data_IF_249273842272
#
_entry.id   IF_249273842272
#
_cell.length_a   1.000
_cell.length_b   1.000
_cell.length_c   1.000
_cell.angle_alpha   90.00
_cell.angle_beta   90.00
_cell.angle_gamma   90.00
#
_symmetry.space_group_name_H-M   'P 1'
#
loop_
_entity.id
_entity.type
_entity.pdbx_description
1 polymer ?
#
# COMPACT_ATOMS: atom_id res chain seq x y z
N UNK A 1 12.35 5.19 4.95
CA UNK A 1 11.41 6.66 4.62
C UNK A 1 10.48 7.02 5.38
N UNK A 2 10.61 7.62 5.43
CA UNK A 2 9.50 8.83 6.91
C UNK A 2 8.13 8.65 6.55
N UNK A 3 7.14 8.11 7.25
CA UNK A 3 5.92 8.58 7.29
C UNK A 3 4.80 9.16 6.55
N UNK A 4 5.41 10.89 6.35
CA UNK A 4 4.55 11.63 5.48
C UNK A 4 5.10 11.20 3.65
N UNK A 5 6.43 10.74 3.58
CA UNK A 5 6.92 10.60 1.89
C UNK A 5 6.29 9.19 2.03
N UNK A 6 6.27 7.95 2.40
CA UNK A 6 5.64 7.05 1.56
C UNK A 6 3.87 7.52 1.84
N UNK A 7 3.39 8.37 2.67
CA UNK A 7 1.86 8.54 2.20
C UNK A 7 1.88 10.03 0.96
N UNK A 8 2.58 10.46 0.59
CA UNK A 8 3.07 11.48 -0.53
C UNK A 8 3.32 10.37 -1.86
N UNK A 9 3.98 9.03 -1.88
CA UNK A 9 3.95 8.59 -2.99
C UNK A 9 2.77 7.61 -3.03
N UNK A 10 1.95 7.19 -2.12
CA UNK A 10 0.93 6.64 -2.27
C UNK A 10 -0.72 7.63 -2.70
N UNK A 11 -0.44 9.14 -2.55
CA UNK A 11 -1.38 9.83 -3.20
C UNK A 11 -1.58 9.89 -4.76
N UNK A 12 -0.21 9.60 -5.40
CA UNK A 12 0.20 9.48 -6.75
C UNK A 12 -0.20 7.81 -7.40
N UNK A 13 -0.67 7.18 -6.61
CA UNK A 13 -1.11 5.75 -7.20
C UNK A 13 -2.97 6.07 -7.47
N UNK A 14 -3.11 5.83 -9.19
CA UNK A 14 -4.28 5.82 -9.43
C UNK A 14 -5.50 5.38 -8.85
N UNK A 15 -7.07 5.74 -8.88
CA UNK A 15 -7.91 4.59 -8.70
C UNK A 15 -8.68 4.36 -9.61
N UNK A 16 -10.44 3.28 -9.71
CA UNK A 16 -10.28 2.47 -10.06
C UNK A 16 -11.27 3.82 -11.41
N UNK A 17 -11.03 3.33 -12.91
CA UNK A 17 -11.65 4.50 -13.89
C UNK A 17 -13.07 4.25 -13.72
N UNK A 18 -14.32 2.22 -13.45
CA UNK A 18 -14.58 2.27 -13.59
C UNK A 18 -14.98 1.40 -12.36
N UNK A 19 -15.37 1.75 -10.99
CA UNK A 19 -15.94 1.09 -9.83
C UNK A 19 -16.47 -0.11 -9.93
N UNK A 20 -16.50 -1.45 -9.74
CA UNK A 20 -17.86 -2.79 -9.49
C UNK A 20 -18.23 -2.76 -7.74
N UNK A 21 -18.98 -1.84 -7.96
CA UNK A 21 -19.78 -2.04 -6.64
C UNK A 21 -20.10 -3.38 -6.20
N UNK A 22 -20.58 -4.37 -6.62
CA UNK A 22 -20.24 -5.86 -6.53
C UNK A 22 -19.56 -6.03 -5.88
N UNK A 23 -18.00 -5.89 -6.23
CA UNK A 23 -16.76 -6.31 -5.81
C UNK A 23 -16.45 -5.11 -4.56
N UNK A 24 -17.12 -4.17 -4.24
CA UNK A 24 -16.53 -3.47 -3.32
C UNK A 24 -15.29 -2.68 -3.62
N UNK A 25 -15.12 -2.28 -4.79
CA UNK A 25 -13.99 -1.65 -5.57
C UNK A 25 -13.83 -0.12 -5.05
N UNK A 26 -13.04 0.30 -3.71
CA UNK A 26 -12.78 1.55 -3.52
C UNK A 26 -11.01 1.57 -3.41
N UNK A 27 -10.13 2.43 -3.74
CA UNK A 27 -8.84 2.54 -3.35
C UNK A 27 -8.49 2.44 -1.84
N UNK A 28 -7.47 1.71 -1.03
CA UNK A 28 -7.27 2.35 0.19
C UNK A 28 -6.81 3.71 0.07
N UNK A 29 -7.45 4.62 0.99
CA UNK A 29 -6.41 5.98 1.22
C UNK A 29 -5.29 5.99 1.59
N UNK A 30 -4.61 7.04 1.16
CA UNK A 30 -3.44 6.88 0.99
C UNK A 30 -2.50 7.31 2.56
N UNK A 31 -3.30 7.87 3.14
CA UNK A 31 -3.37 7.83 5.11
C UNK A 31 -3.37 6.51 5.57
N UNK A 32 -4.40 6.49 5.40
CA UNK A 32 -4.79 4.76 5.81
C UNK A 32 -3.83 3.84 5.35
N UNK A 33 -2.84 3.66 4.34
CA UNK A 33 -2.10 2.74 3.61
C UNK A 33 -1.22 2.88 4.21
N UNK A 34 -0.32 4.29 4.25
CA UNK A 34 0.90 4.94 5.00
C UNK A 34 1.13 4.67 6.33
N UNK A 35 0.01 4.83 7.39
CA UNK A 35 -0.09 4.68 8.41
C UNK A 35 0.32 3.00 8.75
N UNK A 36 -0.60 2.56 8.12
CA UNK A 36 -0.60 0.99 8.03
C UNK A 36 1.02 0.39 7.68
N UNK A 37 1.09 0.43 6.34
CA UNK A 37 2.59 0.08 6.06
C UNK A 37 4.19 0.38 7.05
N UNK A 38 3.67 1.91 7.21
CA UNK A 38 4.73 2.50 8.12
C UNK A 38 4.67 1.27 9.59
N UNK A 39 3.96 0.94 10.06
CA UNK A 39 3.45 0.52 11.08
C UNK A 39 4.34 -0.65 11.37
N UNK A 40 4.41 -1.73 9.97
CA UNK A 40 4.28 -3.22 9.80
C UNK A 40 5.64 -3.13 9.67
N UNK A 41 6.23 -1.93 8.82
CA UNK A 41 8.19 -2.04 8.02
C UNK A 41 8.48 -1.73 9.43
N UNK A 42 8.33 -0.43 10.37
CA UNK A 42 9.36 0.14 11.29
C UNK A 42 8.86 -0.61 12.43
N UNK A 43 7.68 -0.97 13.26
CA UNK A 43 7.84 -1.66 14.71
C UNK A 43 7.59 -2.99 14.21
N UNK A 44 7.44 -3.83 13.17
CA UNK A 44 7.69 -5.21 12.59
C UNK A 44 8.40 -5.83 12.61
N UNK A 45 9.42 -4.99 11.32
CA UNK A 45 10.36 -5.48 10.55
C UNK A 45 9.75 -6.50 9.18
N UNK A 46 8.39 -6.54 9.34
CA UNK A 46 7.34 -7.53 8.45
C UNK A 46 7.10 -7.80 7.08
N UNK A 47 7.90 -6.37 6.62
CA UNK A 47 8.06 -6.13 4.91
C UNK A 47 9.45 -6.01 4.68
N UNK A 48 10.43 -5.26 4.83
CA UNK A 48 11.73 -5.41 3.78
C UNK A 48 12.21 -7.00 3.81
N UNK A 49 13.03 -7.24 2.75
CA UNK A 49 13.14 -8.42 2.48
C UNK A 49 12.21 -9.68 2.66
N UNK A 50 11.02 -9.43 2.76
CA UNK A 50 10.15 -10.47 2.64
C UNK A 50 9.17 -10.75 1.38
N UNK A 51 8.82 -11.66 1.55
CA UNK A 51 7.95 -11.94 0.05
C UNK A 51 6.54 -11.83 0.76
N UNK A 52 6.26 -10.41 0.16
CA UNK A 52 4.52 -9.94 0.61
C UNK A 52 3.61 -10.25 -0.33
N UNK A 53 2.13 -11.06 0.74
CA UNK A 53 0.97 -10.94 -0.48
C UNK A 53 -0.04 -10.12 -0.16
N UNK A 54 -0.16 -9.06 -1.61
CA UNK A 54 -1.24 -8.32 -1.27
C UNK A 54 -3.33 -8.84 -1.71
N UNK A 55 -4.08 -9.25 -1.23
CA UNK A 55 -5.32 -10.32 -1.47
C UNK A 55 -6.42 -8.94 -1.97
N UNK A 56 -6.59 -9.13 -2.86
CA UNK A 56 -7.57 -8.02 -3.30
C UNK A 56 -7.42 -6.80 -3.31
N UNK A 57 -5.86 -6.64 -4.01
CA UNK A 57 -4.88 -5.65 -4.36
C UNK A 57 -5.31 -4.45 -4.92
N UNK A 58 -6.59 -4.64 -6.00
CA UNK A 58 -7.02 -3.44 -6.52
C UNK A 58 -6.28 -2.68 -7.28
N UNK A 59 -6.24 -1.13 -7.02
CA UNK A 59 -5.28 -0.47 -7.54
C UNK A 59 -3.89 -0.85 -7.34
N UNK A 60 -3.89 -1.46 -6.42
CA UNK A 60 -2.41 -1.46 -6.00
C UNK A 60 -2.21 -0.41 -4.66
N UNK A 61 -2.13 -0.16 -3.85
CA UNK A 61 -1.70 1.21 -3.19
C UNK A 61 -1.44 0.27 -1.72
N UNK A 62 -1.55 -0.58 -1.18
CA UNK A 62 -0.68 -1.25 -0.20
C UNK A 62 0.52 -2.20 -1.16
N UNK A 63 -0.07 -2.82 -2.30
CA UNK A 63 1.32 -3.06 -2.98
C UNK A 63 2.28 -2.48 -3.52
N UNK A 64 2.53 -1.07 -3.48
CA UNK A 64 3.26 -0.63 -4.28
C UNK A 64 3.63 0.39 -3.35
N UNK A 65 3.18 0.37 -1.89
CA UNK A 65 4.08 0.57 -1.07
C UNK A 65 4.86 0.07 -0.26
N UNK A 66 4.39 -1.40 -0.10
CA UNK A 66 5.53 -2.32 0.29
C UNK A 66 6.59 -2.45 -0.90
N UNK A 67 6.70 -2.42 -2.07
CA UNK A 67 7.51 -2.09 -3.05
C UNK A 67 8.83 -0.69 -2.83
N UNK A 68 7.78 0.09 -2.34
CA UNK A 68 8.36 1.23 -2.06
C UNK A 68 9.27 1.32 -0.43
N UNK A 69 9.27 0.19 0.21
CA UNK A 69 9.38 -0.06 1.44
C UNK A 69 10.33 -1.61 1.54
N UNK A 70 11.00 -1.73 0.06
CA UNK A 70 11.86 -3.02 -0.13
C UNK A 70 11.34 -4.22 0.04
N UNK A 71 10.15 -4.54 0.03
CA UNK A 71 9.21 -5.80 -0.45
C UNK A 71 10.41 -6.84 -1.24
N UNK A 72 10.72 -8.20 -0.67
CA UNK A 72 11.62 -9.15 -1.74
C UNK A 72 10.42 -9.59 -2.60
N UNK A 73 11.44 -10.05 -3.43
CA UNK A 73 11.18 -11.15 -4.76
C UNK A 73 11.67 -12.49 -5.12
#
# INVERSE_FOLDING_TARGET
MKLKELESCLQQVDGFEEPKILLEQYPTSPHIAGCMLYTIHNTFDDIQNKLVADLGCGCGVLSIGASVLDAGY
#
